data_IF_396688096391
#
_entry.id   IF_396688096391
#
_cell.length_a   1.000
_cell.length_b   1.000
_cell.length_c   1.000
_cell.angle_alpha   90.00
_cell.angle_beta   90.00
_cell.angle_gamma   90.00
#
_symmetry.space_group_name_H-M   'P 1'
#
loop_
_entity.id
_entity.type
_entity.pdbx_description
1 polymer ?
#
# COMPACT_ATOMS: atom_id res chain seq x y z
N UNK A 1 8.12 7.30 -2.56
CA UNK A 1 6.66 6.89 -2.29
C UNK A 1 5.88 7.94 -1.61
N UNK A 2 4.80 8.14 -1.91
CA UNK A 2 3.42 8.22 -0.73
C UNK A 2 2.37 7.46 -0.62
N UNK A 3 2.29 7.26 0.21
CA UNK A 3 0.93 6.43 0.53
C UNK A 3 -0.13 6.65 0.33
N UNK A 4 -0.96 6.55 -0.99
CA UNK A 4 -2.53 7.27 -1.94
C UNK A 4 -3.00 5.90 -1.64
N UNK A 5 -4.94 6.99 -1.83
CA UNK A 5 -5.93 5.42 -1.96
C UNK A 5 -6.19 6.15 -3.39
N UNK A 6 -6.60 5.23 -4.23
CA UNK A 6 -7.27 4.97 -5.35
C UNK A 6 -8.78 4.58 -5.37
N UNK A 7 -9.93 4.71 -5.90
CA UNK A 7 -11.40 4.22 -6.13
C UNK A 7 -11.27 2.83 -6.69
N UNK A 8 -11.69 2.21 -6.64
CA UNK A 8 -11.32 0.52 -7.53
C UNK A 8 -12.79 -0.01 -7.54
N UNK A 9 -13.51 0.40 -8.39
CA UNK A 9 -14.93 -0.19 -8.86
C UNK A 9 -14.84 -1.98 -8.52
N UNK A 10 -15.67 -2.44 -7.83
CA UNK A 10 -15.98 -3.97 -7.46
C UNK A 10 -16.71 -4.86 -8.95
N UNK A 11 -16.94 -5.61 -8.83
CA UNK A 11 -18.02 -6.36 -9.69
C UNK A 11 -19.45 -5.69 -9.77
N UNK A 12 -20.08 -5.10 -8.43
CA UNK A 12 -20.94 -4.46 -9.21
C UNK A 12 -21.22 -3.00 -8.86
N UNK A 13 -19.93 -2.80 -9.55
CA UNK A 13 -20.05 -1.24 -9.46
C UNK A 13 -19.49 -0.49 -8.36
N UNK A 14 -19.39 -0.47 -7.54
CA UNK A 14 -19.05 0.37 -6.00
C UNK A 14 -17.48 0.89 -6.16
N UNK A 15 -17.44 1.54 -5.61
CA UNK A 15 -15.75 2.19 -5.31
C UNK A 15 -15.54 1.95 -4.32
N UNK A 16 -14.38 0.91 -4.57
CA UNK A 16 -13.49 0.08 -3.34
C UNK A 16 -12.55 0.79 -2.76
N UNK A 17 -11.86 1.51 -1.85
CA UNK A 17 -10.94 2.09 -1.58
C UNK A 17 -9.98 1.28 -1.28
N UNK A 18 -9.05 1.16 -2.20
CA UNK A 18 -7.56 0.70 -2.22
C UNK A 18 -6.31 1.40 -1.95
N UNK A 19 -5.61 0.99 -1.24
CA UNK A 19 -4.26 1.58 -0.80
C UNK A 19 -3.07 0.92 -1.68
N UNK A 20 -2.47 2.19 -2.62
CA UNK A 20 -1.29 2.55 -3.69
C UNK A 20 -0.35 1.79 -2.49
N UNK A 21 0.35 0.29 -2.96
CA UNK A 21 1.75 -0.07 -2.12
C UNK A 21 3.34 0.84 -3.29
N UNK A 22 3.07 0.20 -4.53
CA UNK A 22 3.89 0.58 -5.26
C UNK A 22 3.18 0.98 -6.89
N UNK A 23 4.11 1.49 -7.49
CA UNK A 23 4.04 1.16 -8.75
C UNK A 23 5.45 0.63 -9.54
N UNK A 24 5.62 0.05 -10.78
CA UNK A 24 7.58 -0.47 -11.12
C UNK A 24 7.06 -0.79 -12.80
N UNK A 25 7.74 -0.85 -13.34
CA UNK A 25 8.21 -1.15 -14.54
C UNK A 25 8.94 -2.45 -14.40
N UNK A 26 8.83 -3.18 -15.03
CA UNK A 26 9.39 -4.06 -15.28
C UNK A 26 10.47 -3.94 -16.77
N UNK A 27 11.80 -4.39 -16.20
CA UNK A 27 12.44 -4.06 -17.17
C UNK A 27 12.74 -4.78 -18.29
N UNK A 28 12.44 -5.87 -17.72
CA UNK A 28 12.58 -6.87 -19.01
C UNK A 28 11.64 -7.01 -20.32
N UNK A 29 10.65 -6.62 -20.02
CA UNK A 29 9.26 -6.52 -20.95
C UNK A 29 8.98 -4.49 -20.89
N UNK A 30 9.55 -3.95 -20.36
CA UNK A 30 9.31 -2.27 -20.62
C UNK A 30 7.70 -2.39 -19.88
N UNK A 31 7.08 -3.14 -19.85
CA UNK A 31 5.45 -2.80 -19.05
C UNK A 31 5.24 -2.29 -17.78
N UNK A 32 4.68 -1.46 -17.66
CA UNK A 32 4.30 -0.80 -16.06
C UNK A 32 3.45 -2.13 -15.28
N UNK A 33 3.01 -1.34 -14.23
CA UNK A 33 2.32 -2.45 -13.48
C UNK A 33 2.19 -1.36 -12.18
N UNK A 34 0.87 -1.89 -11.68
CA UNK A 34 0.83 -1.28 -9.58
C UNK A 34 0.12 -2.01 -9.01
N UNK A 35 0.91 -2.14 -7.88
CA UNK A 35 0.45 -2.79 -6.67
C UNK A 35 -0.20 -1.92 -5.63
N UNK A 36 -1.44 -2.73 -5.45
CA UNK A 36 -2.60 -2.19 -4.15
C UNK A 36 -3.27 -3.09 -3.50
N UNK A 37 -3.53 -2.70 -2.10
CA UNK A 37 -4.08 -3.01 -1.53
C UNK A 37 -5.92 -2.88 -1.05
N UNK A 38 -7.07 -3.39 -1.25
CA UNK A 38 -8.01 -3.36 -0.30
C UNK A 38 -8.71 -3.60 1.52
N UNK A 39 -7.11 -3.80 2.01
CA UNK A 39 -7.12 -4.28 3.13
C UNK A 39 -7.88 -6.01 3.63
N UNK A 40 -8.18 -6.85 2.68
CA UNK A 40 -8.65 -7.99 2.69
C UNK A 40 -7.71 -8.61 3.86
N UNK A 41 -7.56 -9.16 4.71
CA UNK A 41 -6.92 -9.99 5.69
C UNK A 41 -7.48 -11.56 5.40
N UNK A 42 -7.01 -12.34 4.72
CA UNK A 42 -7.31 -13.69 4.03
C UNK A 42 -6.92 -14.92 5.30
N UNK A 43 -6.13 -14.71 6.60
CA UNK A 43 -5.84 -15.73 7.38
C UNK A 43 -4.72 -15.09 8.51
N UNK A 44 -4.50 -15.30 10.12
CA UNK A 44 -3.80 -14.54 10.44
C UNK A 44 -2.43 -14.61 9.70
N UNK A 45 -1.73 -13.22 9.85
CA UNK A 45 -1.16 -12.30 8.95
C UNK A 45 -0.91 -12.58 7.56
N UNK A 46 -1.92 -12.92 6.47
CA UNK A 46 -1.99 -12.72 5.45
C UNK A 46 -2.78 -12.03 4.71
N UNK A 47 -2.39 -10.71 3.99
CA UNK A 47 -2.77 -9.68 3.18
C UNK A 47 -3.40 -10.43 1.95
N UNK A 48 -4.29 -9.64 1.04
CA UNK A 48 -4.49 -9.88 -0.21
C UNK A 48 -4.03 -8.70 -0.67
N UNK A 49 -3.23 -8.86 -1.72
CA UNK A 49 -3.08 -7.61 -2.69
C UNK A 49 -3.12 -8.04 -4.02
N UNK A 50 -3.18 -6.77 -5.01
CA UNK A 50 -3.85 -6.57 -6.29
C UNK A 50 -2.37 -6.54 -7.10
N UNK A 51 -2.31 -6.70 -7.99
CA UNK A 51 -1.15 -6.69 -9.17
C UNK A 51 -1.62 -6.72 -10.39
N UNK A 52 -2.19 -5.18 -10.95
CA UNK A 52 -2.40 -4.42 -12.44
C UNK A 52 -1.65 -4.01 -13.29
N UNK A 53 -1.15 -4.33 -14.74
CA UNK A 53 -0.91 -3.73 -15.69
C UNK A 53 -1.48 -2.24 -15.94
N UNK A 54 -0.25 -1.61 -15.96
CA UNK A 54 -0.89 -0.17 -16.70
C UNK A 54 -0.59 0.30 -17.80
N UNK A 55 -1.11 1.05 -18.71
CA UNK A 55 -1.07 1.52 -20.03
C UNK A 55 -1.18 3.24 -19.90
N UNK A 56 -0.39 4.23 -21.15
CA UNK A 56 -0.73 5.69 -21.00
C UNK A 56 0.97 6.34 -20.99
N UNK A 57 0.81 7.25 -20.94
CA UNK A 57 2.03 8.16 -21.30
C UNK A 57 1.68 9.18 -19.74
N UNK A 58 3.03 10.05 -19.72
CA UNK A 58 2.28 10.96 -18.90
C UNK A 58 1.84 10.70 -17.59
N UNK A 59 1.04 11.90 -17.55
CA UNK A 59 0.47 11.83 -16.15
C UNK A 59 -1.23 10.87 -16.04
N UNK A 60 -1.54 10.44 -17.19
CA UNK A 60 -2.49 9.48 -17.36
C UNK A 60 -2.16 8.22 -17.71
N UNK A 61 -2.74 7.45 -16.98
CA UNK A 61 -2.46 5.89 -16.87
C UNK A 61 -4.25 4.93 -16.50
N UNK A 62 -4.10 3.87 -17.29
CA UNK A 62 -5.13 3.02 -17.34
C UNK A 62 -4.65 1.82 -16.82
N UNK A 63 -5.56 0.81 -16.01
CA UNK A 63 -5.51 -0.08 -15.37
C UNK A 63 -6.05 -1.33 -16.71
N UNK A 64 -5.22 -2.08 -17.06
CA UNK A 64 -5.55 -2.47 -18.25
C UNK A 64 -5.37 -4.64 -18.18
N UNK A 65 -5.77 -4.93 -19.10
CA UNK A 65 -5.39 -6.38 -18.64
C UNK A 65 -3.64 -7.31 -19.74
N UNK A 66 -2.98 -7.64 -19.27
CA UNK A 66 -2.21 -8.17 -19.26
C UNK A 66 -2.25 -10.04 -19.74
N UNK A 67 -1.00 -10.07 -20.58
CA UNK A 67 -1.03 -11.90 -20.85
C UNK A 67 -0.48 -12.37 -19.52
N UNK A 68 -1.02 -13.53 -19.50
CA UNK A 68 0.05 -14.40 -18.31
C UNK A 68 1.27 -14.29 -18.46
N UNK A 69 2.36 -13.99 -19.53
CA UNK A 69 3.62 -13.84 -19.45
C UNK A 69 4.31 -12.63 -19.01
N UNK A 70 3.29 -11.68 -19.47
CA UNK A 70 3.34 -10.19 -18.41
C UNK A 70 3.02 -10.08 -16.88
N UNK A 71 2.17 -10.95 -16.53
CA UNK A 71 1.77 -11.51 -15.02
C UNK A 71 3.13 -12.23 -14.92
N UNK A 72 3.73 -13.32 -15.43
CA UNK A 72 4.41 -13.90 -14.26
C UNK A 72 5.68 -13.31 -14.36
N UNK A 73 6.10 -12.41 -15.43
CA UNK A 73 7.33 -11.08 -15.17
C UNK A 73 7.08 -9.89 -14.03
N UNK A 74 5.57 -9.49 -14.04
CA UNK A 74 6.02 -8.75 -13.25
C UNK A 74 5.62 -9.32 -12.00
N UNK A 75 5.22 -10.59 -11.67
CA UNK A 75 5.29 -11.25 -10.38
C UNK A 75 6.30 -12.05 -10.21
N UNK A 76 7.59 -12.04 -11.07
CA UNK A 76 8.95 -11.90 -10.46
C UNK A 76 9.67 -10.64 -10.17
N UNK A 77 9.31 -9.78 -11.03
CA UNK A 77 9.86 -8.38 -11.22
C UNK A 77 9.15 -7.66 -9.20
N UNK A 78 7.92 -8.02 -8.76
CA UNK A 78 6.82 -7.91 -7.17
C UNK A 78 8.19 -8.66 -6.36
N UNK A 79 8.33 -9.77 -6.61
CA UNK A 79 8.94 -11.37 -5.50
C UNK A 79 10.95 -9.91 -5.92
N UNK A 80 11.19 -9.54 -6.34
CA UNK A 80 12.68 -8.84 -6.12
C UNK A 80 12.40 -7.26 -5.32
N UNK A 81 11.30 -6.80 -5.95
CA UNK A 81 10.98 -5.74 -4.96
C UNK A 81 10.82 -6.08 -3.58
N UNK A 82 9.84 -6.79 -3.10
CA UNK A 82 9.45 -7.51 -1.67
C UNK A 82 10.84 -7.67 -0.96
N UNK A 83 11.64 -8.86 -1.85
CA UNK A 83 13.24 -8.94 -1.30
C UNK A 83 14.24 -7.68 -0.85
N UNK A 84 13.90 -7.04 -1.95
CA UNK A 84 15.05 -5.63 -1.12
C UNK A 84 14.34 -4.96 -0.16
N UNK A 85 12.98 -4.75 -0.55
CA UNK A 85 12.47 -4.13 0.58
C UNK A 85 12.10 -4.62 1.66
N UNK A 86 12.45 -5.98 2.12
CA UNK A 86 13.26 -6.87 3.37
C UNK A 86 14.29 -7.26 3.90
N UNK A 87 15.46 -6.68 3.05
CA UNK A 87 16.58 -6.55 2.77
C UNK A 87 17.37 -5.82 4.43
N UNK A 88 17.88 -5.82 5.04
CA UNK A 88 18.51 -5.23 6.10
C UNK A 88 19.76 -3.69 5.33
N UNK A 89 19.59 -3.18 4.62
CA UNK A 89 19.89 -2.41 3.67
C UNK A 89 18.77 -1.53 2.92
N UNK A 90 17.89 -2.55 2.88
CA UNK A 90 16.40 -1.30 1.83
C UNK A 90 17.07 -0.96 0.51
N UNK A 91 17.30 -1.42 -0.08
CA UNK A 91 18.45 -1.14 -1.21
C UNK A 91 17.64 -2.36 -2.80
N UNK A 92 17.92 -1.54 -3.79
CA UNK A 92 17.63 -2.38 -5.18
C UNK A 92 18.94 -2.93 -5.52
N UNK A 93 19.25 -4.73 -5.59
CA UNK A 93 20.15 -5.73 -6.00
C UNK A 93 20.30 -5.93 -7.45
N UNK A 94 19.70 -5.22 -8.37
CA UNK A 94 19.79 -5.54 -9.79
C UNK A 94 19.02 -4.21 -10.16
N UNK A 95 18.64 -4.72 -11.99
CA UNK A 95 17.95 -4.04 -12.36
C UNK A 95 16.69 -4.53 -13.52
N UNK A 96 16.23 -5.81 -12.32
CA UNK A 96 15.36 -6.34 -12.78
C UNK A 96 13.69 -5.54 -13.43
N UNK A 97 13.66 -4.36 -12.22
CA UNK A 97 12.60 -3.51 -12.41
C UNK A 97 13.12 -2.15 -11.98
N UNK A 98 12.06 -1.28 -12.29
CA UNK A 98 12.10 0.29 -11.88
C UNK A 98 11.45 0.56 -11.28
N UNK A 99 11.17 1.36 -9.82
CA UNK A 99 9.97 2.27 -9.15
C UNK A 99 9.34 3.34 -9.61
N UNK A 100 8.35 3.45 -9.93
CA UNK A 100 7.50 4.68 -10.05
C UNK A 100 7.27 5.33 -9.11
N UNK A 101 7.49 6.59 -9.23
CA UNK A 101 6.51 7.57 -8.64
C UNK A 101 5.39 8.11 -9.43
N UNK A 102 3.94 7.95 -8.76
CA UNK A 102 2.49 7.94 -9.30
C UNK A 102 2.10 9.22 -8.21
N UNK A 103 2.61 10.11 -7.86
CA UNK A 103 2.05 10.84 -6.66
C UNK A 103 0.91 11.71 -7.32
N UNK A 104 1.31 12.60 -8.27
CA UNK A 104 0.75 13.14 -9.40
C UNK A 104 0.01 12.26 -10.78
N UNK A 105 0.09 11.05 -10.80
CA UNK A 105 -0.69 10.41 -11.88
C UNK A 105 -2.41 10.23 -11.20
N UNK A 106 -3.07 10.68 -12.46
CA UNK A 106 -4.41 10.09 -12.52
C UNK A 106 -4.45 9.10 -13.25
N UNK A 107 -4.46 7.62 -12.22
CA UNK A 107 -4.91 6.38 -12.63
C UNK A 107 -6.95 5.96 -12.93
N UNK A 108 -7.13 5.94 -14.12
CA UNK A 108 -8.30 5.35 -14.21
C UNK A 108 -8.36 3.85 -14.27
N UNK A 109 -8.96 3.23 -12.94
CA UNK A 109 -9.05 1.90 -12.50
C UNK A 109 -9.64 1.41 -13.12
N UNK A 110 -9.86 0.09 -13.25
CA UNK A 110 -11.03 -1.07 -14.21
C UNK A 110 -10.78 -1.87 -12.74
N UNK A 111 -11.88 -2.90 -13.18
CA UNK A 111 -12.91 -4.08 -12.35
C UNK A 111 -12.04 -4.84 -11.28
N UNK A 112 -12.00 -4.76 -10.25
CA UNK A 112 -10.70 -5.52 -9.32
C UNK A 112 -10.67 -6.76 -9.59
N UNK A 113 -12.17 -7.36 -9.95
CA UNK A 113 -11.85 -8.97 -10.79
C UNK A 113 -11.02 -9.07 -11.87
N UNK A 114 -10.67 -8.45 -12.58
CA UNK A 114 -9.41 -8.49 -13.56
C UNK A 114 -8.19 -7.99 -13.44
N UNK A 115 -7.93 -8.11 -12.26
CA UNK A 115 -6.72 -7.80 -11.34
C UNK A 115 -6.25 -8.83 -10.37
N UNK A 116 -4.84 -9.16 -10.65
CA UNK A 116 -4.37 -10.57 -9.87
C UNK A 116 -3.98 -10.59 -8.75
N UNK A 117 -5.04 -11.36 -7.66
CA UNK A 117 -4.59 -11.51 -6.42
C UNK A 117 -3.39 -12.31 -6.02
N UNK A 118 -2.59 -11.51 -5.37
CA UNK A 118 -1.54 -12.33 -4.77
C UNK A 118 -2.04 -12.23 -2.95
N UNK A 119 -1.09 -13.83 -2.73
CA UNK A 119 -1.34 -13.03 -0.87
C UNK A 119 0.23 -12.85 -0.24
N UNK A 120 0.32 -12.18 0.57
CA UNK A 120 1.34 -11.69 0.83
C UNK A 120 1.57 -11.55 2.49
N UNK A 121 2.97 -11.75 3.17
CA UNK A 121 2.38 -11.31 4.36
C UNK A 121 2.64 -10.27 4.86
N UNK A 122 1.93 -9.86 6.25
CA UNK A 122 1.68 -8.34 6.84
C UNK A 122 2.78 -7.85 6.88
N UNK A 123 3.98 -8.17 7.49
CA UNK A 123 5.63 -8.26 7.64
C UNK A 123 5.95 -7.66 6.46
N UNK A 124 6.34 -8.34 5.49
CA UNK A 124 6.13 -7.86 4.02
C UNK A 124 5.54 -6.92 3.31
N UNK A 125 4.14 -6.47 3.96
CA UNK A 125 3.22 -5.35 3.24
C UNK A 125 4.13 -3.88 3.84
N UNK A 126 4.54 -4.18 5.65
CA UNK A 126 4.70 -3.13 6.33
C UNK A 126 6.52 -2.47 5.96
N UNK A 127 7.26 -3.41 5.52
CA UNK A 127 8.59 -3.15 4.58
C UNK A 127 8.51 -2.59 3.33
N UNK A 128 7.19 -2.68 2.68
CA UNK A 128 7.21 -2.49 1.24
C UNK A 128 6.38 -1.44 1.52
N UNK A 129 5.69 -1.01 1.90
CA UNK A 129 4.84 0.74 2.61
C UNK A 129 6.24 1.77 2.74
N UNK A 130 7.35 1.36 3.59
CA UNK A 130 8.79 2.21 3.41
C UNK A 130 9.77 1.88 2.79
N UNK A 131 9.61 1.13 1.65
CA UNK A 131 11.10 0.83 0.90
C UNK A 131 11.21 2.10 -0.20
N UNK A 132 11.79 3.31 -0.30
CA UNK A 132 12.11 3.28 -1.65
C UNK A 132 13.58 3.49 -2.10
N UNK A 133 14.06 3.06 -3.04
CA UNK A 133 15.39 2.67 -3.35
C UNK A 133 16.40 4.13 -3.64
N UNK A 134 15.34 5.04 -4.21
CA UNK A 134 16.41 6.18 -5.00
C UNK A 134 16.41 7.07 -3.65
N UNK A 135 16.03 7.11 -2.55
CA UNK A 135 16.13 7.93 -1.40
C UNK A 135 17.37 8.23 -0.94
N UNK A 136 18.46 7.27 -1.17
CA UNK A 136 19.54 7.20 -0.62
C UNK A 136 20.80 7.23 -1.70
N UNK A 137 20.58 7.44 -2.86
CA UNK A 137 21.65 7.88 -4.08
C UNK A 137 21.80 9.52 -4.09
N UNK A 138 21.34 10.28 -3.42
CA UNK A 138 21.44 11.87 -3.29
C UNK A 138 22.43 12.12 -1.99
N UNK A 139 22.49 11.40 -1.21
CA UNK A 139 23.95 11.98 -0.11
C UNK A 139 25.36 11.45 -0.86
N UNK A 140 25.18 10.15 -1.39
CA UNK A 140 26.64 10.42 -2.05
C UNK A 140 27.42 10.75 -3.39
N UNK A 141 26.13 11.80 -3.96
CA UNK A 141 26.56 12.52 -4.63
C UNK A 141 27.34 14.22 -4.94
N UNK A 142 27.33 14.69 -3.57
CA UNK A 142 27.67 15.55 -3.33
C UNK A 142 29.67 15.61 -2.36
N UNK A 143 29.63 14.16 -2.31
CA UNK A 143 31.20 14.87 -1.27
C UNK A 143 32.48 13.99 -2.30
N UNK A 144 32.77 15.07 -3.03
CA UNK A 144 34.01 15.12 -3.90
C UNK A 144 34.81 15.71 -2.87
N UNK A 145 36.07 15.25 -2.75
CA UNK A 145 37.64 15.68 -1.95
C UNK A 145 38.08 16.60 -2.67
N UNK A 146 38.37 17.88 -2.99
CA UNK A 146 39.31 18.52 -3.38
C UNK A 146 40.62 18.44 -3.20
N UNK A 147 41.18 17.77 -4.07
CA UNK A 147 42.57 17.52 -3.73
C UNK A 147 43.27 18.65 -5.14
N UNK A 148 43.86 19.30 -5.32
CA UNK A 148 44.65 20.12 -6.06
C UNK A 148 45.78 20.06 -6.59
N UNK A 149 46.21 20.20 -8.04
CA UNK A 149 47.37 20.76 -9.01
C UNK A 149 47.02 21.34 -10.26
N UNK A 150 48.20 21.93 -10.18
CA UNK A 150 48.38 23.39 -11.19
C UNK A 150 48.00 22.89 -12.46
N UNK A 151 47.43 24.00 -13.35
CA UNK A 151 47.53 25.58 -14.40
C UNK A 151 48.85 25.10 -15.13
N UNK A 152 48.50 26.03 -16.32
CA UNK A 152 48.03 26.78 -16.60
C UNK A 152 47.72 26.81 -18.21
N UNK A 153 47.35 28.11 -18.91
CA UNK A 153 47.17 28.72 -19.85
C UNK A 153 46.24 27.95 -21.12
N UNK A 154 44.99 29.09 -22.06
CA UNK A 154 45.44 30.58 -21.94
C UNK A 154 44.28 31.30 -22.89
N UNK A 155 43.95 32.49 -22.91
CA UNK A 155 43.15 33.51 -23.33
C UNK A 155 41.51 32.69 -24.03
N UNK A 156 41.12 33.72 -23.17
CA UNK A 156 40.29 34.61 -24.46
C UNK A 156 38.79 35.09 -24.26
N UNK A 157 38.44 36.86 -23.80
CA UNK A 157 37.33 37.47 -23.81
C UNK A 157 37.51 38.47 -24.82
N UNK A 158 36.65 39.72 -24.57
CA UNK A 158 34.68 39.58 -24.08
C UNK A 158 34.09 39.36 -25.36
N UNK A 159 32.72 39.88 -25.34
CA UNK A 159 31.74 40.71 -25.31
C UNK A 159 30.39 40.79 -25.05
N UNK A 160 29.64 41.83 -24.19
CA UNK A 160 28.38 41.66 -24.25
C UNK A 160 28.05 43.21 -25.28
N UNK A 161 26.49 42.67 -26.12
CA UNK A 161 25.58 44.35 -25.30
C UNK A 161 24.03 43.68 -25.44
N UNK A 162 23.83 44.30 -24.04
CA UNK A 162 22.38 44.86 -24.18
C UNK A 162 21.43 44.67 -25.21
N UNK A 163 20.19 44.34 -25.06
CA UNK A 163 18.82 44.65 -26.14
C UNK A 163 17.58 44.46 -25.05
N UNK A 164 16.90 45.61 -25.17
CA UNK A 164 15.26 45.46 -24.86
C UNK A 164 14.64 46.44 -25.72
N UNK A 165 13.40 46.89 -25.06
CA UNK A 165 12.06 45.84 -25.44
C UNK A 165 11.49 45.34 -26.04
N UNK A 166 10.00 44.72 -26.10
CA UNK A 166 8.56 45.56 -26.18
C UNK A 166 7.51 44.28 -25.67
N UNK A 167 6.83 44.06 -24.49
CA UNK A 167 5.26 45.22 -25.02
C UNK A 167 4.75 44.33 -25.35
N UNK A 168 3.84 44.05 -24.94
CA UNK A 168 2.35 43.43 -25.54
C UNK A 168 1.27 42.64 -24.49
N UNK A 169 0.51 43.79 -23.71
CA UNK A 169 -0.44 43.17 -23.09
C UNK A 169 -1.46 44.04 -23.76
N UNK A 170 -2.73 43.83 -23.71
CA UNK A 170 -3.65 43.61 -22.84
C UNK A 170 -4.74 42.79 -22.17
N UNK A 171 -5.56 43.25 -21.15
CA UNK A 171 -6.71 43.33 -21.05
C UNK A 171 -7.77 42.01 -21.29
N UNK A 172 -7.92 40.73 -19.78
CA UNK A 172 -9.18 40.38 -19.69
C UNK A 172 -10.59 41.20 -19.57
N UNK A 173 -11.66 40.84 -20.08
CA UNK A 173 -12.70 41.37 -19.45
C UNK A 173 -13.69 39.88 -19.29
N UNK A 174 -14.27 39.15 -18.15
CA UNK A 174 -15.13 38.50 -18.24
C UNK A 174 -16.82 39.30 -17.79
N UNK A 175 -17.91 39.50 -18.22
CA UNK A 175 -18.75 39.80 -17.74
C UNK A 175 -20.12 39.11 -18.63
N UNK A 176 -20.98 38.84 -18.47
CA UNK A 176 -22.47 38.87 -18.42
C UNK A 176 -23.05 37.50 -18.93
N UNK A 177 -24.04 36.67 -17.90
CA UNK A 177 -24.61 35.71 -19.01
C UNK A 177 -25.76 36.38 -19.62
N UNK A 178 -25.95 35.20 -20.30
CA UNK A 178 -27.33 35.54 -21.30
C UNK A 178 -28.14 33.74 -21.94
N UNK A 179 -28.96 33.86 -21.70
CA UNK A 179 -29.44 32.51 -22.30
C UNK A 179 -30.98 32.50 -22.16
N UNK A 180 -31.90 31.87 -22.99
CA UNK A 180 -33.24 32.27 -23.71
C UNK A 180 -33.44 33.79 -24.23
N UNK A 181 -34.59 33.39 -25.44
CA UNK A 181 -35.72 33.44 -25.44
C UNK A 181 -36.33 32.29 -26.43
N UNK A 182 -37.65 32.24 -26.54
CA UNK A 182 -38.57 32.28 -28.00
C UNK A 182 -38.90 30.51 -27.79
N UNK A 183 -40.04 29.76 -27.49
CA UNK A 183 -41.25 30.00 -27.58
C UNK A 183 -42.06 29.00 -27.35
N UNK A 184 -43.20 28.43 -26.87
CA UNK A 184 -44.28 29.73 -26.70
C UNK A 184 -45.06 29.75 -25.42
N UNK A 185 -46.28 29.82 -24.59
CA UNK A 185 -47.51 29.51 -25.21
C UNK A 185 -48.52 30.23 -24.50
N UNK A 186 -49.70 30.16 -24.92
CA UNK A 186 -50.88 30.84 -23.88
C UNK A 186 -52.77 30.20 -24.16
N UNK A 187 -53.07 30.55 -22.38
CA UNK A 187 -54.62 30.95 -22.31
C UNK A 187 -54.70 31.03 -20.86
N UNK A 188 -55.50 31.99 -20.12
CA UNK A 188 -56.05 31.80 -19.32
C UNK A 188 -57.45 31.25 -18.74
N UNK A 189 -57.68 31.03 -17.31
CA UNK A 189 -58.96 31.12 -16.71
C UNK A 189 -58.42 30.42 -15.02
N UNK A 190 -59.77 30.85 -14.16
CA UNK A 190 -59.83 31.31 -13.02
C UNK A 190 -59.61 30.88 -11.60
N UNK A 191 -58.98 31.29 -11.01
CA UNK A 191 -59.18 31.24 -9.36
C UNK A 191 -60.18 30.36 -9.20
N UNK A 192 -59.41 29.39 -8.19
CA UNK A 192 -59.66 28.85 -6.81
C UNK A 192 -58.99 28.84 -5.68
N UNK A 193 -59.54 29.23 -4.54
CA UNK A 193 -58.58 29.39 -3.45
C UNK A 193 -58.48 27.63 -2.71
N UNK A 194 -57.37 27.31 -2.44
CA UNK A 194 -56.80 26.59 -1.24
C UNK A 194 -55.37 26.92 -1.25
N UNK A 195 -55.45 26.56 0.33
CA UNK A 195 -54.09 27.06 0.79
C UNK A 195 -52.91 25.75 0.53
N UNK A 196 -51.99 26.12 0.09
CA UNK A 196 -50.64 25.13 0.60
C UNK A 196 -49.98 24.76 1.87
N UNK A 197 -50.33 23.51 2.57
CA UNK A 197 -49.45 23.58 3.70
C UNK A 197 -47.60 23.83 3.83
N UNK A 198 -47.43 24.93 4.46
CA UNK A 198 -46.16 25.21 3.95
C UNK A 198 -45.66 24.33 4.63
N UNK A 199 -44.62 23.45 4.53
CA UNK A 199 -43.41 22.98 4.26
C UNK A 199 -42.70 23.77 5.23
N UNK A 200 -42.39 23.92 5.93
CA UNK A 200 -41.27 24.81 6.93
C UNK A 200 -39.87 24.03 6.53
N UNK A 201 -39.14 24.46 6.06
CA UNK A 201 -37.88 24.11 5.44
C UNK A 201 -36.81 24.51 6.86
N UNK A 202 -36.30 22.75 7.28
CA UNK A 202 -35.65 22.68 8.29
C UNK A 202 -34.61 23.47 8.50
N UNK A 203 -34.92 24.42 9.63
CA UNK A 203 -34.12 26.03 9.93
C UNK A 203 -32.82 25.48 10.18
N UNK A 204 -31.59 26.30 10.03
CA UNK A 204 -30.14 26.07 10.05
C UNK A 204 -29.86 25.30 11.19
N UNK A 205 -30.17 26.01 12.52
CA UNK A 205 -30.34 25.28 13.91
C UNK A 205 -30.25 23.45 14.40
N UNK A 206 -31.81 23.67 13.23
CA UNK A 206 -32.34 21.97 13.48
C UNK A 206 -31.15 21.32 12.82
N UNK A 207 -30.56 21.33 11.51
CA UNK A 207 -29.72 21.06 10.61
C UNK A 207 -28.32 21.31 11.38
N UNK A 208 -27.94 21.93 12.44
CA UNK A 208 -26.81 21.69 12.82
C UNK A 208 -27.26 20.50 14.29
N UNK A 209 -28.45 20.49 14.90
CA UNK A 209 -28.97 19.84 15.97
C UNK A 209 -28.69 18.39 15.19
N UNK A 210 -29.24 18.03 14.18
CA UNK A 210 -28.73 16.53 14.02
C UNK A 210 -27.58 15.94 13.27
N UNK A 211 -26.63 16.69 12.88
CA UNK A 211 -25.68 16.55 12.66
C UNK A 211 -24.76 16.42 14.27
N UNK A 212 -24.93 17.84 15.12
CA UNK A 212 -24.62 17.23 16.33
C UNK A 212 -25.04 15.55 17.35
N UNK A 213 -26.19 14.81 17.13
CA UNK A 213 -26.86 14.11 17.43
C UNK A 213 -26.59 12.78 16.75
N UNK A 214 -25.90 12.84 15.42
CA UNK A 214 -25.14 12.21 14.71
C UNK A 214 -23.93 11.75 15.11
N UNK A 215 -23.49 12.76 15.28
CA UNK A 215 -21.77 12.79 15.66
C UNK A 215 -21.43 12.31 17.13
N UNK A 216 -22.88 12.76 18.35
CA UNK A 216 -22.63 12.10 19.36
C UNK A 216 -22.92 10.40 19.26
N UNK A 217 -23.74 9.73 18.67
CA UNK A 217 -23.96 8.71 18.31
C UNK A 217 -22.61 7.92 17.83
N UNK A 218 -22.33 8.27 16.28
CA UNK A 218 -20.76 7.38 16.05
C UNK A 218 -19.93 7.56 16.83
N UNK A 219 -19.44 8.97 17.34
CA UNK A 219 -18.41 8.21 18.88
C UNK A 219 -18.77 7.85 19.69
N UNK A 220 -19.80 7.39 20.00
CA UNK A 220 -20.61 6.48 21.18
C UNK A 220 -20.17 4.83 20.38
N UNK A 221 -20.82 4.93 19.09
CA UNK A 221 -21.02 3.27 18.60
C UNK A 221 -18.78 3.43 18.28
N UNK A 222 -18.24 4.24 18.18
CA UNK A 222 -16.92 3.83 17.86
C UNK A 222 -16.23 3.50 18.90
N UNK A 223 -16.51 4.14 20.08
CA UNK A 223 -16.14 3.81 21.65
C UNK A 223 -16.42 2.27 22.28
N UNK A 224 -17.95 1.82 22.11
CA UNK A 224 -18.14 0.49 22.16
C UNK A 224 -17.24 -0.29 20.79
N UNK A 225 -17.22 -0.17 19.89
CA UNK A 225 -16.60 -1.05 18.79
C UNK A 225 -15.05 -1.00 19.27
N UNK A 226 -14.16 0.03 19.85
CA UNK A 226 -13.15 0.01 20.70
C UNK A 226 -12.78 -1.19 21.77
N UNK A 227 -13.97 -0.58 22.97
CA UNK A 227 -14.08 -1.30 24.05
C UNK A 227 -14.18 -2.94 23.64
N UNK A 228 -14.92 -3.28 22.83
CA UNK A 228 -15.20 -4.51 22.37
C UNK A 228 -14.07 -5.56 21.76
N UNK A 229 -13.31 -4.49 20.63
CA UNK A 229 -11.71 -4.92 20.07
C UNK A 229 -10.51 -5.04 21.17
N UNK A 230 -11.01 -4.10 22.36
CA UNK A 230 -10.13 -4.26 23.84
C UNK A 230 -10.04 -5.70 24.19
N UNK A 231 -11.11 -6.03 24.79
CA UNK A 231 -11.30 -7.11 25.25
C UNK A 231 -11.28 -8.38 24.48
N UNK A 232 -10.99 -8.61 23.49
CA UNK A 232 -10.94 -9.70 22.31
C UNK A 232 -9.60 -9.70 22.37
N UNK A 233 -8.83 -8.61 22.22
CA UNK A 233 -7.09 -8.39 22.44
C UNK A 233 -6.82 -9.17 23.39
N UNK A 234 -7.22 -8.78 25.07
CA UNK A 234 -6.74 -8.99 26.32
C UNK A 234 -6.96 -10.79 26.05
N UNK A 235 -8.33 -11.41 25.74
CA UNK A 235 -8.42 -12.82 25.51
C UNK A 235 -7.36 -13.54 25.39
N UNK A 236 -7.12 -12.92 23.60
CA UNK A 236 -6.29 -13.96 22.73
C UNK A 236 -4.88 -13.62 22.80
N UNK A 237 -4.07 -12.02 24.42
CA UNK A 237 -3.18 -12.31 24.86
C UNK A 237 -3.28 -13.48 25.28
N UNK A 238 -4.22 -13.68 26.57
CA UNK A 238 -4.23 -15.00 27.34
C UNK A 238 -4.21 -16.32 26.63
N UNK A 239 -4.75 -16.70 25.59
CA UNK A 239 -5.08 -17.65 25.00
C UNK A 239 -3.24 -18.13 25.02
N UNK A 240 -2.73 -17.04 23.81
CA UNK A 240 -1.59 -17.14 23.62
C UNK A 240 -0.59 -17.49 24.72
N UNK A 241 -0.47 -16.62 25.93
CA UNK A 241 0.50 -17.45 26.81
C UNK A 241 0.17 -18.80 27.68
N UNK A 242 -1.22 -18.78 27.49
CA UNK A 242 -1.81 -20.42 27.75
C UNK A 242 -1.03 -21.25 26.71
N UNK A 243 -1.15 -21.20 25.92
CA UNK A 243 -0.10 -22.26 25.03
C UNK A 243 1.04 -22.45 24.58
N UNK A 244 1.85 -20.95 25.13
CA UNK A 244 3.39 -21.23 25.40
C UNK A 244 3.47 -21.59 27.01
N UNK A 245 2.94 -21.34 27.88
CA UNK A 245 2.72 -22.35 29.05
C UNK A 245 2.52 -23.96 28.90
N UNK A 246 1.50 -24.11 28.22
CA UNK A 246 1.23 -25.94 27.56
C UNK A 246 2.24 -26.65 26.69
N UNK A 247 3.28 -25.51 25.78
CA UNK A 247 4.24 -25.84 25.12
C UNK A 247 5.55 -26.04 25.77
N UNK A 248 6.21 -25.15 26.44
CA UNK A 248 7.19 -25.50 27.76
C UNK A 248 7.06 -26.52 29.06
N UNK A 249 5.38 -26.90 28.97
CA UNK A 249 5.43 -28.34 29.71
C UNK A 249 5.94 -29.37 28.95
N UNK A 250 5.35 -29.27 27.62
CA UNK A 250 5.33 -30.22 26.52
C UNK A 250 6.98 -30.39 26.22
N UNK A 251 7.72 -29.60 26.00
CA UNK A 251 9.30 -29.54 25.58
C UNK A 251 9.78 -30.14 26.59
N UNK A 252 10.32 -30.03 28.02
CA UNK A 252 10.20 -30.21 29.27
C UNK A 252 9.95 -32.08 29.30
N UNK A 253 9.03 -32.10 29.37
CA UNK A 253 8.51 -33.59 29.11
C UNK A 253 8.71 -34.80 27.85
N UNK A 254 9.51 -34.18 26.80
CA UNK A 254 10.43 -34.46 25.83
C UNK A 254 11.86 -34.47 26.10
N UNK A 255 12.09 -33.24 26.90
CA UNK A 255 13.50 -33.20 27.24
C UNK A 255 14.32 -34.42 28.25
N UNK A 256 13.41 -34.87 29.36
CA UNK A 256 13.33 -35.65 30.07
C UNK A 256 13.41 -37.41 29.44
N UNK A 257 12.53 -37.24 28.80
CA UNK A 257 12.56 -38.89 27.97
C UNK A 257 13.96 -38.95 27.53
N UNK A 258 14.49 -37.89 26.33
CA UNK A 258 15.61 -38.06 25.73
C UNK A 258 16.76 -37.86 26.83
N UNK A 259 16.77 -37.73 28.07
CA UNK A 259 17.65 -37.79 29.44
C UNK A 259 17.25 -39.33 29.45
N UNK A 260 16.25 -39.84 29.62
CA UNK A 260 15.65 -41.36 29.84
C UNK A 260 15.99 -42.19 28.82
N UNK A 261 16.30 -41.97 27.61
CA UNK A 261 16.26 -43.38 26.53
C UNK A 261 18.07 -42.85 26.63
N UNK A 262 18.53 -41.93 26.61
CA UNK A 262 20.28 -41.93 26.42
C UNK A 262 20.67 -42.97 27.74
N UNK A 263 20.25 -42.78 29.10
CA UNK A 263 20.91 -43.02 30.25
C UNK A 263 20.24 -44.77 29.79
N UNK A 264 18.98 -44.83 29.38
CA UNK A 264 19.07 -46.40 29.25
C UNK A 264 19.79 -46.70 27.97
N UNK A 265 20.23 -46.09 26.92
CA UNK A 265 21.58 -47.12 25.56
C UNK A 265 22.79 -46.86 26.77
N UNK A 266 23.12 -46.15 27.56
CA UNK A 266 24.17 -46.09 27.96
C UNK A 266 24.31 -47.49 28.95
N UNK A 267 23.62 -47.66 30.03
CA UNK A 267 23.08 -48.77 30.58
C UNK A 267 23.25 -50.24 29.59
N UNK A 268 22.72 -50.56 29.24
CA UNK A 268 22.34 -51.22 27.74
C UNK A 268 24.16 -51.57 27.28
N UNK A 269 24.54 -50.56 26.84
CA UNK A 269 26.22 -50.93 26.45
C UNK A 269 27.17 -51.02 27.36
N UNK A 270 26.54 -50.99 28.66
CA UNK A 270 27.41 -51.26 29.74
C UNK A 270 27.20 -52.75 30.01
N UNK A 271 26.34 -53.26 30.10
CA UNK A 271 25.52 -54.57 30.25
C UNK A 271 26.23 -55.70 29.26
N UNK A 272 26.51 -55.50 27.55
CA UNK A 272 26.93 -55.24 26.70
C UNK A 272 28.55 -55.55 26.69
N UNK A 273 29.08 -54.85 27.21
CA UNK A 273 30.62 -55.03 27.48
C UNK A 273 31.11 -55.72 28.61
N UNK A 274 30.00 -55.76 29.63
CA UNK A 274 30.43 -56.71 30.85
C UNK A 274 30.28 -58.11 29.95
N UNK A 275 29.00 -58.96 29.13
CA UNK A 275 28.75 -59.66 28.94
C UNK A 275 29.91 -60.57 27.70
N UNK A 276 30.35 -59.34 27.10
CA UNK A 276 31.63 -59.41 26.21
C UNK A 276 33.22 -59.73 26.69
N UNK A 277 32.98 -59.41 27.99
CA UNK A 277 34.05 -59.28 28.50
C UNK A 277 33.89 -60.96 29.83
N UNK A 278 32.49 -61.06 29.63
CA UNK A 278 32.63 -62.76 29.98
C UNK A 278 32.64 -63.87 29.28
N UNK A 279 32.73 -63.88 27.66
CA UNK A 279 32.39 -64.61 26.91
C UNK A 279 34.21 -64.66 26.54
N UNK A 280 35.03 -63.90 26.88
CA UNK A 280 36.31 -64.22 26.80
C UNK A 280 37.63 -65.04 27.41
N UNK A 281 36.59 -64.73 28.77
CA UNK A 281 37.31 -65.14 29.73
C UNK A 281 37.09 -66.98 30.30
N UNK A 282 36.30 -67.31 29.36
CA UNK A 282 35.80 -68.86 29.54
C UNK A 282 35.79 -69.48 29.41
#
# INVERSE_FOLDING_TARGET
MLLRTLEIPDDQGQSLNAVLLCGFIANTSGQQFLVYSLNEKVADDLIKIYLAPMEGEGLERSMCSASSEDMMTATAALKRIIHDACSPQARQTDNSYSVLDLTDTHIHCTRANLHHSLKVSEHWLMKLLVFNPDAKQDIERSATPADAHAHPQEYSSPTTPLSSPSESQPSVPYRVISHTPTAQEALSHDVIEHAPAVEQEPTHSQKIETNLKSLIASVTQHKETLLSKFVMLDERMRELKQREEDMAVRERSFDRREEELIAGMNALKMAEEQLNSLMKDG
#
